data_IF_449646683606
#
_entry.id   IF_449646683606
#
_cell.length_a   1.000
_cell.length_b   1.000
_cell.length_c   1.000
_cell.angle_alpha   90.00
_cell.angle_beta   90.00
_cell.angle_gamma   90.00
#
_symmetry.space_group_name_H-M   'P 1'
#
loop_
_entity.id
_entity.type
_entity.pdbx_description
1 polymer ?
#
# COMPACT_ATOMS: atom_id res chain seq x y z
N UNK A 1 -14.92 -9.31 -47.36
CA UNK A 1 -13.96 -9.20 -46.04
C UNK A 1 -14.18 -8.25 -45.25
N UNK A 2 -14.49 -8.32 -44.25
CA UNK A 2 -15.22 -7.84 -43.11
C UNK A 2 -14.11 -7.11 -42.46
N UNK A 3 -13.43 -5.48 -42.23
CA UNK A 3 -12.26 -5.60 -41.46
C UNK A 3 -13.32 -5.46 -39.84
N UNK A 4 -12.49 -6.25 -38.53
CA UNK A 4 -12.93 -5.81 -37.61
C UNK A 4 -12.56 -4.42 -37.40
N UNK A 5 -12.70 -3.58 -37.24
CA UNK A 5 -13.05 -2.73 -35.90
C UNK A 5 -12.28 -3.03 -34.61
N UNK A 6 -11.55 -3.81 -34.17
CA UNK A 6 -11.05 -3.52 -32.84
C UNK A 6 -11.25 -2.27 -32.00
N UNK A 7 -12.41 -2.27 -30.92
CA UNK A 7 -12.71 -1.37 -30.59
C UNK A 7 -11.40 -1.06 -29.23
N UNK A 8 -10.14 0.17 -29.27
CA UNK A 8 -9.52 0.59 -28.46
C UNK A 8 -10.05 0.70 -27.61
N UNK A 9 -10.24 0.35 -26.57
CA UNK A 9 -10.51 -0.11 -24.68
C UNK A 9 -9.86 1.67 -25.04
N UNK A 10 -10.64 2.67 -24.96
CA UNK A 10 -10.38 3.95 -24.23
C UNK A 10 -9.52 4.36 -23.27
N UNK A 11 -8.97 3.07 -22.64
CA UNK A 11 -7.76 3.26 -21.10
C UNK A 11 -6.67 3.73 -21.61
N UNK A 12 -6.00 4.88 -21.44
CA UNK A 12 -4.47 5.41 -21.74
C UNK A 12 -3.57 3.96 -21.76
N UNK A 13 -2.38 4.09 -22.33
CA UNK A 13 -1.34 2.78 -22.59
C UNK A 13 -0.71 2.82 -20.79
N UNK A 14 -0.82 1.69 -20.76
CA UNK A 14 -0.25 1.37 -19.60
C UNK A 14 1.31 1.97 -19.06
N UNK A 15 1.88 2.16 -19.71
CA UNK A 15 3.23 3.11 -19.56
C UNK A 15 3.00 4.38 -19.31
N UNK A 16 1.45 5.01 -20.44
CA UNK A 16 1.09 6.59 -19.74
C UNK A 16 0.91 6.41 -18.35
N UNK A 17 0.17 5.80 -17.92
CA UNK A 17 -0.53 5.37 -16.96
C UNK A 17 0.81 5.43 -15.32
N UNK A 18 1.44 4.64 -15.79
CA UNK A 18 2.75 4.66 -15.12
C UNK A 18 3.90 5.38 -15.05
N UNK A 19 3.86 5.93 -15.84
CA UNK A 19 4.29 7.45 -15.61
C UNK A 19 3.87 8.96 -15.34
N UNK A 20 2.61 8.83 -15.82
CA UNK A 20 1.35 9.54 -14.52
C UNK A 20 1.83 9.08 -13.24
N UNK A 21 1.45 8.07 -12.88
CA UNK A 21 1.86 7.60 -11.35
C UNK A 21 2.89 7.89 -10.81
N UNK A 22 4.07 7.74 -11.40
CA UNK A 22 5.84 8.19 -11.17
C UNK A 22 5.64 9.74 -10.98
N UNK A 23 4.92 10.82 -11.74
CA UNK A 23 5.25 11.93 -11.58
C UNK A 23 4.14 12.48 -10.51
N UNK A 24 3.10 12.21 -10.77
CA UNK A 24 2.26 12.36 -9.59
C UNK A 24 2.57 11.97 -8.30
N UNK A 25 3.60 10.90 -8.13
CA UNK A 25 3.99 10.11 -6.38
C UNK A 25 5.32 11.41 -6.37
N UNK A 26 6.35 12.06 -7.63
CA UNK A 26 7.39 13.00 -6.89
C UNK A 26 6.58 14.01 -6.24
N UNK A 27 5.44 14.50 -7.06
CA UNK A 27 5.09 16.01 -6.61
C UNK A 27 4.15 15.89 -5.30
N UNK A 28 3.66 14.57 -4.76
CA UNK A 28 2.86 14.20 -3.88
C UNK A 28 3.21 14.42 -2.28
N UNK A 29 3.64 15.37 -2.02
CA UNK A 29 4.11 16.17 -0.51
C UNK A 29 2.86 16.48 0.04
N UNK A 30 2.13 15.07 0.51
CA UNK A 30 1.50 15.36 1.71
C UNK A 30 -0.09 15.92 1.16
N UNK A 31 -0.47 16.66 -0.10
CA UNK A 31 -2.11 16.58 -0.03
C UNK A 31 -3.16 15.58 -1.35
N UNK A 32 -1.95 14.50 -1.40
CA UNK A 32 -2.67 13.40 -2.18
C UNK A 32 -4.03 12.57 -1.24
N UNK A 33 -4.08 12.08 0.15
CA UNK A 33 -4.36 11.65 0.84
C UNK A 33 -5.95 11.78 0.65
N UNK A 34 -6.49 12.83 0.79
CA UNK A 34 -8.08 12.76 0.75
C UNK A 34 -8.84 12.57 -0.31
N UNK A 35 -8.03 12.58 -1.57
CA UNK A 35 -8.70 12.37 -2.92
C UNK A 35 -8.86 10.77 -3.18
N UNK A 36 -7.91 9.83 -2.77
CA UNK A 36 -7.29 8.23 -3.51
C UNK A 36 -8.73 7.38 -2.12
N UNK A 37 -9.04 8.01 -1.22
CA UNK A 37 -9.69 7.46 -0.36
C UNK A 37 -11.16 6.57 -1.33
N UNK A 38 -11.61 7.50 -2.19
CA UNK A 38 -12.74 6.97 -3.55
C UNK A 38 -12.36 6.45 -4.14
N UNK A 39 -10.66 5.94 -4.12
CA UNK A 39 -10.62 5.33 -5.81
C UNK A 39 -10.30 3.87 -5.41
N UNK A 40 -10.95 3.04 -6.56
CA UNK A 40 -10.66 1.68 -6.19
C UNK A 40 -9.04 0.76 -6.36
N UNK A 41 -7.79 2.23 -6.80
CA UNK A 41 -6.30 2.46 -6.67
C UNK A 41 -6.20 2.72 -5.08
N UNK A 42 -6.99 3.51 -3.96
CA UNK A 42 -6.93 3.63 -2.95
C UNK A 42 -6.00 2.66 -1.87
N UNK A 43 -5.43 1.39 -1.97
CA UNK A 43 -4.90 0.76 -1.55
C UNK A 43 -3.31 0.86 -2.02
N UNK A 44 -2.87 1.02 -2.78
CA UNK A 44 -1.56 0.99 -2.86
C UNK A 44 -1.31 2.63 -2.86
N UNK A 45 -1.97 3.34 -2.75
CA UNK A 45 -1.88 5.13 -2.27
C UNK A 45 -1.79 5.17 -0.91
N UNK A 46 -2.43 4.47 -0.08
CA UNK A 46 -2.39 3.73 1.27
C UNK A 46 -1.21 3.76 1.93
N UNK A 47 -0.67 2.53 0.83
CA UNK A 47 0.54 1.33 1.38
C UNK A 47 1.68 2.53 1.22
N UNK A 48 1.53 3.27 0.23
CA UNK A 48 2.95 4.25 -0.32
C UNK A 48 2.78 5.48 0.65
N UNK A 49 1.82 5.81 1.19
CA UNK A 49 1.58 6.69 2.10
C UNK A 49 2.03 6.27 3.71
N UNK A 50 1.67 5.31 3.78
CA UNK A 50 2.15 4.56 5.07
C UNK A 50 4.16 3.69 5.13
N UNK A 51 4.01 3.90 4.04
CA UNK A 51 5.58 3.51 3.90
C UNK A 51 6.56 5.25 3.88
N UNK A 52 5.98 6.22 3.37
CA UNK A 52 6.64 7.26 3.63
C UNK A 52 6.32 8.03 5.26
N UNK A 53 5.37 7.41 6.05
CA UNK A 53 5.48 8.37 6.95
C UNK A 53 5.78 7.29 8.39
N UNK A 54 6.16 6.20 8.18
CA UNK A 54 6.55 4.86 9.09
C UNK A 54 8.00 5.67 9.34
N UNK A 55 9.09 5.98 8.90
CA UNK A 55 10.46 6.33 8.94
C UNK A 55 10.13 7.73 10.26
N UNK A 56 8.78 8.25 10.25
CA UNK A 56 8.74 9.50 10.69
C UNK A 56 8.55 9.58 12.30
N UNK A 57 9.20 10.06 13.29
CA UNK A 57 8.84 9.82 14.81
C UNK A 57 7.47 10.25 15.72
N UNK A 58 6.94 11.46 14.62
CA UNK A 58 5.75 12.04 15.10
C UNK A 58 4.82 11.31 14.49
N UNK A 59 4.82 10.29 13.50
CA UNK A 59 4.48 9.61 13.16
C UNK A 59 3.88 8.54 14.03
N UNK A 60 5.23 7.44 14.01
CA UNK A 60 5.71 6.71 15.15
C UNK A 60 4.57 6.95 16.45
N UNK A 61 5.25 8.04 16.75
CA UNK A 61 4.49 8.35 18.29
C UNK A 61 2.77 8.68 18.34
N UNK A 62 1.85 8.71 17.27
CA UNK A 62 0.88 9.01 16.65
C UNK A 62 0.06 7.69 16.67
N UNK A 63 0.67 6.57 16.03
CA UNK A 63 -0.14 5.51 15.41
C UNK A 63 0.57 4.52 16.48
N UNK A 64 1.72 3.79 16.62
CA UNK A 64 2.09 2.77 17.49
C UNK A 64 1.52 2.33 18.75
N UNK A 65 0.65 3.22 19.46
CA UNK A 65 -0.64 3.11 20.57
C UNK A 65 -1.44 2.66 20.03
N UNK A 66 -1.78 2.37 18.53
CA UNK A 66 -3.04 1.57 18.10
C UNK A 66 -2.70 0.28 17.42
N UNK A 67 -1.33 -0.28 17.25
CA UNK A 67 -1.08 -1.10 16.88
C UNK A 67 -0.91 -2.67 17.55
N UNK A 68 -1.23 -3.87 17.36
CA UNK A 68 -1.15 -4.65 18.49
C UNK A 68 0.88 -4.92 18.23
N UNK A 69 0.62 -5.61 19.36
CA UNK A 69 2.07 -6.34 19.35
C UNK A 69 2.73 -6.79 18.24
N UNK A 70 1.93 -7.08 17.19
CA UNK A 70 2.30 -8.39 16.00
C UNK A 70 2.74 -7.08 14.99
N UNK A 71 1.08 -6.34 14.58
CA UNK A 71 2.05 -5.24 13.97
C UNK A 71 2.73 -4.20 14.62
N UNK A 72 2.93 -4.08 15.62
CA UNK A 72 4.66 -3.08 16.04
C UNK A 72 5.72 -3.57 15.61
N UNK A 73 5.59 -5.19 15.43
CA UNK A 73 7.05 -5.74 14.84
C UNK A 73 7.06 -5.52 13.61
N UNK A 74 6.26 -6.07 12.63
CA UNK A 74 6.01 -6.05 11.28
C UNK A 74 6.41 -4.31 10.99
N UNK A 75 5.81 -3.23 11.37
CA UNK A 75 6.53 -1.90 11.39
C UNK A 75 8.00 -1.68 11.56
N UNK A 76 8.37 -2.24 12.80
CA UNK A 76 9.77 -2.04 13.35
C UNK A 76 10.56 -2.77 11.75
N UNK A 77 9.96 -3.91 11.90
CA UNK A 77 10.97 -4.95 10.42
C UNK A 77 10.74 -3.83 9.26
N UNK A 78 9.82 -3.68 9.17
CA UNK A 78 9.48 -2.51 7.87
C UNK A 78 10.80 -1.24 8.09
N UNK A 79 11.01 -1.02 9.06
CA UNK A 79 11.70 0.35 9.45
C UNK A 79 13.02 -0.20 9.22
N UNK A 80 13.68 -1.10 9.89
CA UNK A 80 15.22 -2.09 10.33
C UNK A 80 15.25 -2.09 8.53
N UNK A 81 14.45 -2.92 7.97
CA UNK A 81 14.42 -3.58 6.44
C UNK A 81 15.48 -2.30 5.55
N UNK A 82 14.42 -0.95 5.55
CA UNK A 82 13.93 -0.34 4.37
C UNK A 82 15.43 0.80 4.82
N UNK A 83 15.86 1.10 6.51
CA UNK A 83 17.08 1.61 6.70
C UNK A 83 18.26 0.56 6.14
N UNK A 84 18.12 -0.45 6.21
CA UNK A 84 19.32 -1.45 5.88
C UNK A 84 19.28 -0.95 4.15
N UNK A 85 18.19 -1.10 2.75
CA UNK A 85 18.12 -0.86 1.94
C UNK A 85 18.59 0.88 1.58
N UNK A 86 18.40 1.58 2.02
CA UNK A 86 19.35 3.16 2.11
C UNK A 86 20.33 2.81 2.32
N UNK A 87 20.98 2.12 3.18
CA UNK A 87 22.44 2.46 3.96
C UNK A 87 23.16 1.09 3.13
N UNK A 88 22.69 0.59 2.13
CA UNK A 88 23.03 -0.63 1.20
C UNK A 88 24.44 0.06 0.89
N UNK A 89 25.24 -0.81 0.97
CA UNK A 89 26.85 -0.31 0.44
C UNK A 89 27.76 -1.78 -0.38
N UNK A 90 28.08 -1.30 -1.32
CA UNK A 90 29.00 -1.97 -2.30
C UNK A 90 30.27 -1.80 -2.15
N UNK A 91 31.51 -2.88 -2.21
CA UNK A 91 32.72 -2.68 -2.18
C UNK A 91 32.82 -2.15 -4.10
N UNK A 92 34.08 -1.89 -4.00
CA UNK A 92 34.31 -2.02 -5.97
C UNK A 92 34.71 -3.15 -6.36
N UNK A 93 33.61 -3.16 -7.06
CA UNK A 93 33.47 -4.70 -7.95
C UNK A 93 31.85 -4.83 -7.89
N UNK A 94 30.87 -3.90 -7.32
CA UNK A 94 29.81 -4.68 -7.09
C UNK A 94 28.85 -5.30 -6.07
N UNK A 95 29.90 -5.79 -5.26
CA UNK A 95 29.52 -7.16 -3.99
C UNK A 95 29.35 -5.97 -2.64
N UNK A 96 28.33 -6.51 -2.30
CA UNK A 96 27.69 -6.23 -0.65
C UNK A 96 28.80 -6.25 -0.03
N UNK A 97 29.22 -5.13 0.84
CA UNK A 97 30.21 -5.40 1.72
C UNK A 97 30.06 -5.92 2.82
N UNK A 98 30.95 -6.53 3.74
CA UNK A 98 30.81 -7.30 4.87
C UNK A 98 29.67 -7.24 5.77
N UNK A 99 29.85 -5.44 5.99
CA UNK A 99 29.33 -4.63 7.11
C UNK A 99 27.51 -4.62 6.71
N UNK A 100 27.68 -4.83 5.44
CA UNK A 100 26.17 -4.54 4.70
C UNK A 100 25.39 -6.28 5.08
N UNK A 101 26.29 -6.86 4.87
CA UNK A 101 25.94 -8.69 4.87
C UNK A 101 25.56 -9.15 6.54
N UNK A 102 26.26 -8.59 7.52
CA UNK A 102 26.54 -8.55 8.65
C UNK A 102 25.07 -8.03 9.24
N UNK A 103 24.89 -6.62 8.92
CA UNK A 103 23.49 -5.88 9.27
C UNK A 103 22.26 -6.82 8.37
N UNK A 104 22.58 -7.04 7.45
CA UNK A 104 21.03 -8.11 6.64
C UNK A 104 21.07 -9.22 7.92
N UNK A 105 22.41 -10.01 8.20
CA UNK A 105 21.73 -11.16 9.42
C UNK A 105 21.38 -10.60 10.47
N UNK A 106 21.32 -9.64 11.64
CA UNK A 106 21.00 -9.42 12.11
C UNK A 106 19.18 -8.99 12.38
N UNK A 107 19.27 -8.01 11.45
CA UNK A 107 17.67 -8.37 11.04
C UNK A 107 17.17 -9.09 10.54
N UNK A 108 17.52 -10.20 10.26
CA UNK A 108 16.53 -11.41 9.87
C UNK A 108 16.74 -12.06 11.37
N UNK A 109 18.19 -12.49 12.21
CA UNK A 109 17.76 -13.13 13.57
C UNK A 109 16.73 -11.87 14.13
N UNK A 110 17.02 -10.88 14.56
CA UNK A 110 16.00 -10.00 15.38
C UNK A 110 14.33 -10.25 14.54
N UNK A 111 14.37 -10.53 13.35
CA UNK A 111 12.49 -10.45 12.67
C UNK A 111 12.07 -12.07 12.35
N UNK A 112 13.20 -12.61 12.93
CA UNK A 112 12.52 -14.32 11.73
C UNK A 112 11.81 -15.13 12.57
N UNK A 113 11.43 -14.61 13.65
CA UNK A 113 10.29 -15.44 14.54
C UNK A 113 8.81 -14.82 13.83
N UNK A 114 8.56 -13.79 13.67
CA UNK A 114 7.60 -12.50 13.38
C UNK A 114 7.76 -13.12 11.56
N UNK A 115 8.79 -12.90 11.26
CA UNK A 115 8.82 -14.25 9.19
C UNK A 115 8.19 -15.20 9.60
N UNK A 116 8.18 -16.37 10.55
CA UNK A 116 7.99 -17.34 10.51
C UNK A 116 6.41 -18.04 10.82
N UNK A 117 5.74 -16.53 12.04
CA UNK A 117 5.00 -16.83 12.23
C UNK A 117 3.43 -15.74 11.55
N UNK A 118 4.07 -15.20 11.08
CA UNK A 118 3.19 -13.66 10.34
C UNK A 118 3.19 -13.92 8.51
N UNK A 119 4.30 -14.20 7.99
CA UNK A 119 4.05 -15.01 6.61
C UNK A 119 3.68 -15.92 6.35
N UNK A 120 2.46 -15.73 5.42
CA UNK A 120 2.51 -17.42 5.21
C UNK A 120 3.23 -18.21 4.41
N UNK A 121 3.99 -17.38 3.79
CA UNK A 121 4.54 -18.05 2.21
C UNK A 121 6.22 -18.72 3.40
N UNK A 122 6.15 -19.79 3.39
CA UNK A 122 7.16 -20.50 3.90
C UNK A 122 8.40 -20.38 2.59
N UNK A 123 7.77 -19.91 1.73
CA UNK A 123 8.97 -20.01 0.23
C UNK A 123 9.56 -18.79 0.52
N UNK A 124 9.17 -17.21 0.77
CA UNK A 124 9.65 -16.54 0.63
C UNK A 124 10.37 -16.55 2.07
N UNK A 125 10.14 -17.25 3.32
CA UNK A 125 11.28 -17.28 4.34
C UNK A 125 12.44 -18.14 3.87
N UNK A 126 12.37 -18.59 2.87
CA UNK A 126 13.31 -19.87 2.55
C UNK A 126 14.36 -19.05 1.56
N UNK A 127 13.56 -18.82 0.35
CA UNK A 127 14.21 -17.33 -0.37
C UNK A 127 15.19 -16.28 0.76
N UNK A 128 14.81 -15.53 1.98
CA UNK A 128 15.61 -14.38 2.27
C UNK A 128 16.56 -15.76 2.84
N UNK A 129 16.31 -16.42 3.54
CA UNK A 129 17.38 -17.31 4.20
C UNK A 129 18.82 -17.68 2.80
N UNK A 130 18.59 -18.04 1.82
CA UNK A 130 19.15 -18.22 0.76
C UNK A 130 20.36 -17.25 0.09
N UNK A 131 19.53 -15.85 0.00
CA UNK A 131 20.23 -14.69 -0.62
C UNK A 131 20.74 -14.00 0.96
N UNK A 132 20.82 -14.53 1.79
CA UNK A 132 21.83 -13.37 3.38
C UNK A 132 23.00 -13.35 2.91
N UNK A 133 23.82 -14.62 2.28
CA UNK A 133 25.53 -14.58 2.27
C UNK A 133 25.63 -13.50 0.73
N UNK A 134 24.71 -13.56 -0.29
CA UNK A 134 25.15 -12.88 -1.46
C UNK A 134 23.63 -11.76 -1.35
N UNK A 135 23.53 -10.53 -0.49
CA UNK A 135 22.21 -10.19 -0.67
C UNK A 135 22.17 -9.26 -1.48
N UNK A 136 21.08 -9.31 -1.84
CA UNK A 136 21.13 -8.22 -3.12
C UNK A 136 20.46 -6.75 -2.37
N UNK A 137 20.39 -5.50 -2.64
CA UNK A 137 19.36 -4.16 -2.67
C UNK A 137 18.19 -4.44 -2.45
N UNK A 138 17.56 -5.09 -2.81
CA UNK A 138 15.97 -5.80 -2.68
C UNK A 138 16.12 -6.68 -1.87
N UNK A 139 16.80 -7.19 -1.24
CA UNK A 139 16.44 -8.57 -0.58
C UNK A 139 14.90 -8.72 0.04
N UNK A 140 14.92 -7.74 1.23
CA UNK A 140 13.51 -7.40 1.91
C UNK A 140 12.56 -6.94 1.46
N UNK A 141 12.77 -6.47 0.00
CA UNK A 141 11.39 -5.90 -0.81
C UNK A 141 10.35 -6.59 -0.64
N UNK A 142 9.98 -7.78 -1.37
CA UNK A 142 9.13 -8.68 -1.16
C UNK A 142 8.76 -8.67 0.59
N UNK A 143 9.44 -8.68 1.46
CA UNK A 143 8.81 -8.86 2.96
C UNK A 143 8.17 -7.31 3.46
N UNK A 144 8.90 -6.52 2.96
CA UNK A 144 8.67 -5.29 3.50
C UNK A 144 6.87 -4.67 2.84
N UNK A 145 6.91 -5.50 1.13
CA UNK A 145 5.48 -5.24 0.72
C UNK A 145 4.37 -6.00 1.07
N UNK A 146 4.66 -7.46 2.05
CA UNK A 146 3.92 -8.03 2.87
C UNK A 146 3.57 -7.79 4.17
N UNK A 147 4.76 -6.84 4.95
CA UNK A 147 4.43 -6.05 5.81
C UNK A 147 3.15 -4.92 6.24
N UNK A 148 3.63 -3.86 5.09
CA UNK A 148 2.62 -2.89 4.67
C UNK A 148 1.15 -3.47 4.74
N UNK A 149 1.22 -4.46 3.23
CA UNK A 149 -0.37 -4.64 3.49
C UNK A 149 -0.50 -5.63 4.79
N UNK A 150 -0.15 -6.16 5.76
CA UNK A 150 -0.78 -6.79 6.91
C UNK A 150 -0.78 -5.55 7.28
N UNK A 151 -0.27 -4.26 7.66
CA UNK A 151 -0.74 -3.03 8.37
C UNK A 151 -1.41 -2.04 8.06
N UNK A 152 -1.79 -2.05 6.49
CA UNK A 152 -2.71 -1.54 6.15
C UNK A 152 -3.90 -1.11 6.57
N UNK A 153 -4.36 -2.26 7.08
CA UNK A 153 -6.09 -2.12 7.72
C UNK A 153 -5.77 -1.27 9.24
N UNK A 154 -4.87 -1.76 9.98
CA UNK A 154 -4.44 -0.80 11.00
C UNK A 154 -4.55 0.46 10.86
N UNK A 155 -3.66 0.79 9.40
CA UNK A 155 -3.64 2.23 9.33
C UNK A 155 -5.12 2.62 8.75
N UNK A 156 -5.19 2.33 8.10
CA UNK A 156 -6.99 2.73 7.90
C UNK A 156 -7.91 3.10 8.96
N UNK A 157 -8.35 2.28 9.71
CA UNK A 157 -8.62 2.50 11.22
C UNK A 157 -8.05 3.33 12.10
N UNK A 158 -6.63 3.82 11.86
CA UNK A 158 -5.94 4.95 12.69
C UNK A 158 -6.15 6.33 12.29
N UNK A 159 -6.17 6.39 11.06
CA UNK A 159 -6.86 7.44 9.79
C UNK A 159 -8.37 7.99 10.63
N UNK A 160 -8.90 6.99 10.42
CA UNK A 160 -9.87 7.26 10.93
C UNK A 160 -10.83 7.57 12.50
N UNK A 161 -9.53 7.02 13.37
CA UNK A 161 -9.72 7.55 14.65
C UNK A 161 -9.64 9.00 15.31
N UNK A 162 -9.63 9.26 16.30
CA UNK A 162 -9.92 10.42 17.10
C UNK A 162 -8.05 11.06 17.05
N UNK A 163 -7.29 9.94 17.31
CA UNK A 163 -6.25 9.99 17.01
C UNK A 163 -5.33 10.63 15.81
N UNK A 164 -6.05 9.47 14.72
CA UNK A 164 -5.45 10.18 13.44
C UNK A 164 -5.72 11.54 13.07
N UNK A 165 -7.18 11.48 12.81
CA UNK A 165 -7.34 12.82 12.92
C UNK A 165 -6.92 14.01 12.89
N UNK A 166 -6.45 13.91 14.70
CA UNK A 166 -5.59 14.96 15.44
C UNK A 166 -4.41 15.07 15.13
N UNK A 167 -4.08 14.00 14.59
CA UNK A 167 -2.69 13.84 13.34
C UNK A 167 -2.69 14.50 12.58
N UNK A 168 -3.39 14.26 11.88
CA UNK A 168 -3.41 14.89 10.11
C UNK A 168 -3.40 16.43 10.62
N UNK A 169 -4.83 16.87 11.48
CA UNK A 169 -4.58 18.13 11.62
C UNK A 169 -3.83 19.42 11.92
N UNK A 170 -2.70 18.24 12.81
CA UNK A 170 -1.52 18.68 13.33
C UNK A 170 -0.61 18.87 12.04
N UNK A 171 -0.43 17.76 11.23
CA UNK A 171 0.74 18.37 9.92
C UNK A 171 -0.10 18.87 9.00
N UNK A 172 -1.44 19.70 9.14
CA UNK A 172 -2.14 20.64 8.35
C UNK A 172 -2.71 19.84 7.10
N UNK A 173 -2.89 18.51 7.29
CA UNK A 173 -4.28 17.80 6.18
C UNK A 173 -5.05 18.24 6.80
N UNK A 174 -5.91 18.17 6.08
CA UNK A 174 -7.55 17.75 6.65
C UNK A 174 -8.39 17.26 5.57
N UNK A 175 -9.57 16.41 6.03
CA UNK A 175 -10.14 14.79 5.42
C UNK A 175 -10.93 15.70 4.60
N UNK A 176 -11.33 15.42 3.15
CA UNK A 176 -12.32 15.29 2.35
C UNK A 176 -13.52 15.06 2.91
N UNK A 177 -14.84 15.37 3.39
CA UNK A 177 -15.72 15.20 3.76
C UNK A 177 -16.57 13.56 2.78
N UNK A 178 -16.16 12.52 3.50
CA UNK A 178 -17.21 11.33 2.90
C UNK A 178 -17.95 11.72 1.86
N UNK A 179 -17.92 11.54 0.74
CA UNK A 179 -19.01 11.53 -0.39
C UNK A 179 -20.40 10.87 0.10
N UNK A 180 -21.39 12.09 0.31
CA UNK A 180 -22.90 11.29 0.78
C UNK A 180 -23.17 10.41 -0.10
N UNK A 181 -23.52 9.38 0.70
CA UNK A 181 -24.17 7.92 -0.15
C UNK A 181 -24.76 8.02 -1.21
N UNK A 182 -24.71 7.99 -2.69
CA UNK A 182 -25.48 7.60 -3.59
C UNK A 182 -26.72 7.95 -3.60
N UNK A 183 -27.80 8.56 -3.99
CA UNK A 183 -29.14 8.61 -3.30
C UNK A 183 -29.27 7.44 -4.05
N UNK A 184 -29.85 6.75 -2.77
CA UNK A 184 -30.85 5.40 -2.98
C UNK A 184 -31.46 5.43 -4.58
N UNK A 185 -31.13 4.42 -5.05
CA UNK A 185 -31.54 4.17 -6.35
C UNK A 185 -33.35 4.02 -6.29
N UNK A 186 -33.63 5.12 -7.21
CA UNK A 186 -34.82 5.51 -6.78
C UNK A 186 -35.44 4.24 -7.34
N UNK A 187 -36.97 3.55 -6.91
CA UNK A 187 -37.68 2.14 -6.84
C UNK A 187 -38.11 2.67 -7.83
N UNK A 188 -37.45 2.25 -9.31
CA UNK A 188 -38.59 2.29 -10.62
C UNK A 188 -40.33 2.47 -10.03
N UNK A 189 -40.81 3.08 -9.92
CA UNK A 189 -42.04 2.78 -9.29
C UNK A 189 -43.18 2.16 -10.66
N UNK A 190 -43.47 0.95 -10.21
CA UNK A 190 -44.03 -0.12 -10.66
C UNK A 190 -44.31 0.39 -12.09
N UNK A 191 -43.69 -0.28 -13.33
CA UNK A 191 -44.31 -0.12 -14.50
C UNK A 191 -45.50 -1.13 -14.52
N UNK A 192 -46.73 -0.62 -14.31
CA UNK A 192 -47.82 -1.61 -14.50
C UNK A 192 -48.05 -2.06 -15.86
N UNK A 193 -47.21 -3.07 -16.52
CA UNK A 193 -47.78 -3.71 -17.94
C UNK A 193 -48.58 -4.13 -17.84
N UNK A 194 -50.49 -3.75 -17.77
CA UNK A 194 -51.39 -4.12 -18.16
C UNK A 194 -51.81 -3.28 -19.45
N UNK A 195 -50.83 -3.22 -20.48
CA UNK A 195 -51.33 -2.82 -21.92
C UNK A 195 -51.55 -4.30 -22.70
N UNK A 196 -52.74 -4.86 -22.44
CA UNK A 196 -53.59 -5.90 -22.78
C UNK A 196 -53.86 -5.57 -24.49
N UNK A 197 -53.01 -5.30 -25.55
CA UNK A 197 -53.77 -5.32 -26.65
C UNK A 197 -54.07 -6.51 -27.04
N UNK A 198 -55.33 -6.76 -27.26
CA UNK A 198 -56.11 -8.01 -27.62
C UNK A 198 -57.87 -6.76 -28.07
N UNK A 199 -57.55 -6.22 -28.97
CA UNK A 199 -58.94 -6.39 -29.70
C UNK A 199 -58.74 -5.76 -31.03
N UNK A 200 -59.05 -7.00 -31.86
CA UNK A 200 -59.90 -6.60 -33.37
C UNK A 200 -59.92 -5.24 -33.70
N UNK A 201 -59.30 -5.10 -35.23
CA UNK A 201 -59.78 -5.05 -36.73
C UNK A 201 -58.65 -5.78 -37.66
#
# INVERSE_FOLDING_TARGET
MAKSNGAQDGRPPAACLDEAYRSCYRVAKFDIFPRFWQSEYSREMIMLHLSNMLPRADFQHAFYPSLSRTQHNLATFWIDTSRWGDDYWCALGGAPSKETIERGKQIWEQHQSLLSTSFESTELVAILKQNLFDPSRALFYSAQVHALNQLHSAYAKFLDSSAGIAYLNKIGMSRLPVPADPPAPMMKAGSNSNDDYSSEW
#
